data_IF_586570506352
#
_entry.id   IF_586570506352
#
_cell.length_a   1.000
_cell.length_b   1.000
_cell.length_c   1.000
_cell.angle_alpha   90.00
_cell.angle_beta   90.00
_cell.angle_gamma   90.00
#
_symmetry.space_group_name_H-M   'P 1'
#
loop_
_entity.id
_entity.type
_entity.pdbx_description
1 polymer ?
#
# COMPACT_ATOMS: atom_id res chain seq x y z
N UNK A 1 29.64 -15.40 6.14
CA UNK A 1 29.69 -16.29 5.07
C UNK A 1 28.59 -16.35 4.36
N UNK A 2 28.60 -15.75 3.38
CA UNK A 2 27.21 -15.50 2.33
C UNK A 2 26.91 -16.95 1.92
N UNK A 3 25.70 -17.96 2.29
CA UNK A 3 25.74 -19.00 1.69
C UNK A 3 25.03 -18.72 0.35
N UNK A 4 25.95 -18.76 -0.44
CA UNK A 4 25.21 -18.44 -2.12
C UNK A 4 23.92 -19.25 -2.12
N UNK A 5 23.32 -19.08 -1.97
CA UNK A 5 21.59 -19.80 -1.81
C UNK A 5 21.74 -19.81 -3.28
N UNK A 6 22.11 -19.05 -4.05
CA UNK A 6 21.83 -18.62 -5.75
C UNK A 6 22.33 -19.60 -6.61
N UNK A 7 23.34 -20.24 -6.22
CA UNK A 7 24.16 -20.82 -6.88
C UNK A 7 23.98 -22.90 -6.54
N UNK A 8 23.39 -22.90 -5.46
CA UNK A 8 22.58 -24.12 -5.38
C UNK A 8 21.52 -24.71 -6.08
N UNK A 9 21.75 -25.68 -6.49
CA UNK A 9 20.72 -26.90 -7.36
C UNK A 9 20.14 -26.94 -6.24
N UNK A 10 18.59 -26.34 -5.52
CA UNK A 10 17.97 -26.86 -4.42
C UNK A 10 16.32 -27.50 -4.81
N UNK A 11 16.28 -29.09 -4.95
CA UNK A 11 14.91 -29.13 -5.69
C UNK A 11 14.45 -29.67 -4.27
N UNK A 12 14.78 -30.40 -3.21
CA UNK A 12 14.10 -30.98 -2.19
C UNK A 12 14.58 -30.34 -1.14
N UNK A 13 12.99 -30.83 0.13
CA UNK A 13 13.53 -30.36 1.34
C UNK A 13 14.87 -30.90 1.75
N UNK A 14 15.26 -32.07 1.73
CA UNK A 14 16.37 -32.52 1.68
C UNK A 14 17.71 -32.17 1.14
N UNK A 15 17.96 -31.37 -0.31
CA UNK A 15 18.91 -30.94 -0.39
C UNK A 15 19.03 -29.36 0.39
N UNK A 16 17.92 -28.72 0.72
CA UNK A 16 17.76 -27.74 1.63
C UNK A 16 18.32 -27.81 3.19
N UNK A 17 17.90 -28.82 4.09
CA UNK A 17 18.56 -29.13 5.06
C UNK A 17 19.92 -28.99 5.51
N UNK A 18 20.81 -29.82 4.74
CA UNK A 18 21.92 -29.48 5.32
C UNK A 18 22.45 -28.08 5.18
N UNK A 19 22.21 -27.13 3.99
CA UNK A 19 22.39 -26.01 3.80
C UNK A 19 22.34 -24.92 4.65
N UNK A 20 20.76 -25.08 5.72
CA UNK A 20 20.47 -24.41 6.50
C UNK A 20 21.29 -25.05 7.64
N UNK A 21 21.98 -25.89 8.16
CA UNK A 21 22.29 -26.11 8.88
C UNK A 21 23.77 -26.45 9.05
N UNK A 22 24.38 -25.65 8.24
CA UNK A 22 25.88 -25.12 7.80
C UNK A 22 25.93 -23.48 8.13
N UNK A 23 24.25 -23.00 8.00
CA UNK A 23 24.34 -21.47 7.84
C UNK A 23 24.10 -21.17 9.53
N UNK A 24 25.06 -19.60 9.86
CA UNK A 24 25.09 -19.86 11.21
C UNK A 24 24.31 -19.65 11.91
N UNK A 25 23.53 -18.49 11.39
CA UNK A 25 22.34 -18.02 12.02
C UNK A 25 21.16 -19.21 11.80
N UNK A 26 20.08 -19.54 10.59
CA UNK A 26 19.06 -20.63 10.87
C UNK A 26 19.71 -21.72 11.57
N UNK A 27 20.84 -22.21 12.10
CA UNK A 27 20.88 -23.37 12.86
C UNK A 27 20.34 -23.37 13.74
N UNK A 28 20.07 -22.07 14.69
CA UNK A 28 20.04 -22.27 15.44
C UNK A 28 18.12 -21.75 15.77
N UNK A 29 17.23 -21.70 15.08
CA UNK A 29 16.15 -21.76 14.49
C UNK A 29 15.35 -23.78 14.79
N UNK A 30 14.56 -23.60 15.55
CA UNK A 30 13.46 -24.95 15.96
C UNK A 30 13.52 -25.81 14.27
N UNK A 31 14.25 -26.84 14.26
CA UNK A 31 13.42 -27.75 12.82
C UNK A 31 11.95 -28.05 12.43
N UNK A 32 11.25 -27.95 13.67
CA UNK A 32 9.76 -28.13 13.96
C UNK A 32 9.17 -26.71 12.64
N UNK A 33 9.38 -25.84 13.47
CA UNK A 33 9.38 -24.47 13.04
C UNK A 33 9.73 -24.61 11.21
N UNK A 34 10.66 -24.88 10.55
CA UNK A 34 10.68 -24.91 9.44
C UNK A 34 10.15 -25.85 8.48
N UNK A 35 9.84 -27.26 8.91
CA UNK A 35 8.87 -28.05 8.64
C UNK A 35 7.64 -27.42 8.40
N UNK A 36 7.33 -26.39 9.44
CA UNK A 36 5.97 -26.29 9.32
C UNK A 36 5.65 -24.90 8.37
N UNK A 37 6.82 -23.95 8.21
CA UNK A 37 6.97 -23.32 7.30
C UNK A 37 7.52 -23.70 5.56
N UNK A 38 7.68 -25.29 5.24
CA UNK A 38 7.95 -25.85 4.54
C UNK A 38 6.55 -26.61 3.93
N UNK A 39 5.73 -26.75 5.29
CA UNK A 39 4.03 -27.09 4.83
C UNK A 39 3.40 -26.34 4.41
N UNK A 40 3.37 -24.85 4.74
CA UNK A 40 2.72 -23.79 4.61
C UNK A 40 3.12 -23.60 3.44
N UNK A 41 4.61 -23.55 2.86
CA UNK A 41 4.68 -24.06 1.02
C UNK A 41 4.10 -25.05 0.36
N UNK A 42 3.17 -25.68 0.66
CA UNK A 42 2.94 -26.60 0.01
C UNK A 42 4.26 -27.31 -0.74
N UNK A 43 5.06 -27.36 -0.13
CA UNK A 43 6.67 -28.01 -0.22
C UNK A 43 7.30 -27.39 -1.81
N UNK A 44 6.57 -25.92 -1.80
CA UNK A 44 7.23 -25.10 -2.85
C UNK A 44 8.76 -24.95 -2.57
N UNK A 45 9.71 -25.44 -2.94
CA UNK A 45 11.26 -24.93 -2.51
C UNK A 45 11.59 -23.63 -3.02
N UNK A 46 10.90 -23.00 -4.07
CA UNK A 46 10.91 -21.93 -3.92
C UNK A 46 10.75 -20.87 -3.79
N UNK A 47 9.28 -20.82 -3.03
CA UNK A 47 8.56 -19.84 -1.92
C UNK A 47 9.80 -20.14 -0.73
N UNK A 48 10.22 -20.94 0.04
CA UNK A 48 10.93 -21.13 0.88
C UNK A 48 12.54 -20.22 0.45
N UNK A 49 12.80 -20.63 -0.91
CA UNK A 49 14.02 -19.95 -1.07
C UNK A 49 14.13 -18.25 -1.00
N UNK A 50 13.17 -17.72 -1.60
CA UNK A 50 12.40 -16.40 -1.09
C UNK A 50 12.07 -16.05 0.03
N UNK A 51 12.14 -16.45 0.86
CA UNK A 51 11.85 -16.00 2.20
C UNK A 51 12.66 -16.35 3.31
N UNK A 52 13.93 -17.28 3.16
CA UNK A 52 14.85 -17.45 3.65
C UNK A 52 15.87 -15.94 3.00
N UNK A 53 15.96 -15.74 1.65
CA UNK A 53 16.77 -14.88 1.12
C UNK A 53 15.98 -13.38 1.42
N UNK A 54 15.04 -13.04 1.70
CA UNK A 54 14.18 -11.78 2.26
C UNK A 54 14.67 -11.80 3.43
N UNK A 55 14.71 -12.86 4.81
CA UNK A 55 14.83 -12.88 5.84
C UNK A 55 16.27 -12.68 6.25
N UNK A 56 17.15 -12.97 5.60
CA UNK A 56 18.58 -12.78 5.56
C UNK A 56 19.13 -11.24 5.19
N UNK A 57 18.29 -11.20 3.95
CA UNK A 57 18.98 -10.00 3.37
C UNK A 57 18.74 -8.33 4.68
N UNK A 58 17.94 -9.05 5.39
CA UNK A 58 16.64 -7.56 6.44
C UNK A 58 17.48 -8.25 7.99
N UNK A 59 18.48 -9.06 7.47
CA UNK A 59 18.87 -9.47 9.20
C UNK A 59 17.37 -10.08 10.53
N UNK A 60 16.57 -10.60 9.46
CA UNK A 60 15.80 -10.48 10.28
C UNK A 60 15.62 -11.72 11.26
N UNK A 61 16.37 -12.54 10.92
CA UNK A 61 16.57 -14.22 11.57
C UNK A 61 17.54 -13.85 12.91
N UNK A 62 18.89 -13.20 12.78
CA UNK A 62 19.43 -12.33 13.91
C UNK A 62 18.53 -11.58 14.75
N UNK A 63 18.01 -10.45 14.46
CA UNK A 63 17.54 -9.72 14.99
C UNK A 63 16.41 -9.81 16.00
N UNK A 64 15.37 -11.04 15.17
CA UNK A 64 13.90 -11.41 15.83
C UNK A 64 13.70 -13.13 15.71
N UNK A 65 14.13 -13.78 15.15
CA UNK A 65 13.36 -15.06 14.64
C UNK A 65 14.06 -15.99 15.79
N UNK A 66 15.40 -15.45 15.91
CA UNK A 66 16.06 -16.81 16.92
C UNK A 66 15.58 -16.42 18.06
N UNK A 67 15.36 -14.91 18.53
CA UNK A 67 15.33 -14.58 19.82
C UNK A 67 13.83 -15.13 20.23
N UNK A 68 13.13 -14.98 19.11
CA UNK A 68 11.72 -15.65 19.27
C UNK A 68 11.16 -17.05 19.59
N UNK A 69 12.15 -17.89 19.05
CA UNK A 69 12.05 -19.00 18.51
C UNK A 69 12.80 -19.94 19.85
N UNK A 70 13.71 -18.98 20.53
CA UNK A 70 14.22 -19.39 21.63
C UNK A 70 13.32 -19.04 23.22
N UNK A 71 12.19 -17.89 22.98
CA UNK A 71 11.59 -17.46 24.10
C UNK A 71 10.12 -18.17 24.36
N UNK A 72 10.01 -18.56 23.27
CA UNK A 72 8.62 -19.36 22.75
C UNK A 72 8.82 -21.44 22.37
N UNK A 73 7.95 -22.03 22.39
CA UNK A 73 7.76 -23.63 22.88
C UNK A 73 7.01 -23.58 21.35
N UNK A 74 5.84 -22.72 21.46
CA UNK A 74 5.26 -23.13 20.21
C UNK A 74 5.49 -22.94 19.29
N UNK A 75 5.47 -23.70 18.37
CA UNK A 75 5.73 -22.98 16.73
C UNK A 75 4.91 -22.27 16.22
N UNK A 76 3.43 -22.90 16.46
CA UNK A 76 2.61 -21.98 15.94
C UNK A 76 2.39 -20.18 15.95
N UNK A 77 2.88 -20.52 17.83
CA UNK A 77 3.29 -18.66 18.37
C UNK A 77 4.51 -18.41 17.07
N UNK A 78 5.60 -18.92 17.44
CA UNK A 78 6.64 -18.75 17.10
C UNK A 78 6.26 -18.19 15.58
N UNK A 79 5.71 -18.89 14.82
CA UNK A 79 5.21 -18.21 13.47
C UNK A 79 4.65 -17.18 13.02
N UNK A 80 3.32 -17.04 14.08
CA UNK A 80 2.32 -15.65 14.27
C UNK A 80 3.46 -14.55 14.36
N UNK A 81 4.38 -14.27 15.22
CA UNK A 81 5.21 -13.54 15.61
C UNK A 81 6.39 -12.82 14.49
N UNK A 82 7.05 -14.25 14.06
CA UNK A 82 7.61 -14.02 12.76
C UNK A 82 6.69 -12.97 11.45
N UNK A 83 5.56 -13.79 11.39
CA UNK A 83 4.64 -13.59 10.09
C UNK A 83 4.74 -12.09 10.91
N UNK A 84 3.72 -11.89 11.76
CA UNK A 84 3.91 -10.04 11.96
C UNK A 84 4.72 -8.81 11.80
N UNK A 85 6.12 -9.68 12.26
CA UNK A 85 7.41 -9.14 11.94
C UNK A 85 7.14 -8.36 10.13
N UNK A 86 7.63 -9.60 9.66
CA UNK A 86 7.59 -9.70 7.78
C UNK A 86 6.37 -9.02 7.32
N UNK A 87 5.35 -8.71 8.18
CA UNK A 87 4.53 -7.66 7.44
C UNK A 87 4.69 -6.34 8.02
N UNK A 88 4.75 -6.32 9.23
CA UNK A 88 5.59 -4.73 9.19
C UNK A 88 6.71 -4.35 8.07
N UNK A 89 7.51 -5.01 7.89
CA UNK A 89 8.55 -4.50 6.94
C UNK A 89 7.86 -4.68 5.66
N UNK A 90 7.08 -5.74 5.30
CA UNK A 90 6.39 -4.69 3.37
C UNK A 90 5.51 -3.32 3.69
N UNK A 91 5.00 -3.47 4.90
CA UNK A 91 4.20 -2.12 5.47
C UNK A 91 5.28 -1.01 5.60
N UNK A 92 6.47 -0.90 6.03
CA UNK A 92 7.39 -0.05 5.87
C UNK A 92 7.74 0.73 4.67
N UNK A 93 7.94 -0.64 3.93
CA UNK A 93 8.75 -0.71 2.65
C UNK A 93 7.77 0.32 1.41
N UNK A 94 6.59 -0.53 1.86
CA UNK A 94 5.31 0.45 0.63
C UNK A 94 5.41 1.52 1.18
N UNK A 95 5.33 2.16 2.74
CA UNK A 95 4.99 3.29 3.11
C UNK A 95 6.18 4.24 2.65
N UNK A 96 6.86 3.84 2.14
CA UNK A 96 8.54 4.62 1.96
C UNK A 96 8.60 4.65 0.49
N UNK A 97 7.24 4.36 0.00
CA UNK A 97 7.28 4.83 -1.79
C UNK A 97 5.88 5.64 -2.16
N UNK A 98 6.52 6.89 -2.15
CA UNK A 98 5.66 7.94 -2.93
C UNK A 98 4.64 7.28 -3.92
N UNK A 99 3.68 7.58 -3.90
CA UNK A 99 2.64 7.41 -5.19
C UNK A 99 2.50 7.69 -6.60
N UNK A 100 3.16 8.83 -6.41
CA UNK A 100 3.52 9.49 -7.94
C UNK A 100 4.97 9.03 -8.51
N UNK A 101 5.94 8.27 -7.43
CA UNK A 101 7.01 7.52 -7.76
C UNK A 101 7.04 5.73 -7.91
N UNK A 102 5.77 5.78 -7.73
CA UNK A 102 5.05 4.50 -8.07
C UNK A 102 5.63 3.67 -9.31
N UNK A 103 5.27 4.02 -9.92
CA UNK A 103 5.69 3.53 -11.69
C UNK A 103 7.15 3.55 -12.03
N UNK A 104 7.96 4.63 -11.19
CA UNK A 104 9.53 4.43 -11.45
C UNK A 104 10.07 3.26 -11.49
N UNK A 105 11.23 2.80 -11.92
CA UNK A 105 12.26 1.23 -12.20
C UNK A 105 12.67 1.09 -10.63
N UNK A 106 13.11 2.20 -10.02
CA UNK A 106 13.38 2.15 -8.54
C UNK A 106 12.39 1.66 -7.70
N UNK A 107 11.22 2.28 -7.72
CA UNK A 107 11.04 1.78 -7.20
C UNK A 107 9.58 0.08 -7.20
N UNK A 108 9.69 -0.29 -8.64
CA UNK A 108 9.28 -1.57 -8.48
C UNK A 108 10.04 -3.14 -7.49
N UNK A 109 11.64 -2.51 -7.66
CA UNK A 109 12.28 -3.14 -6.46
C UNK A 109 11.95 -3.03 -5.18
N UNK A 110 11.44 -2.15 -5.00
CA UNK A 110 11.11 -2.11 -3.59
C UNK A 110 9.76 -2.43 -3.47
N UNK A 111 8.68 -2.78 -4.33
CA UNK A 111 7.21 -3.25 -4.34
C UNK A 111 7.75 -4.37 -4.56
N UNK A 112 8.46 -4.74 -5.54
CA UNK A 112 8.58 -6.69 -5.28
C UNK A 112 9.21 -6.81 -3.69
N UNK A 113 9.79 -6.34 -3.22
CA UNK A 113 10.44 -6.26 -2.22
C UNK A 113 9.10 -6.55 -0.76
N UNK A 114 8.11 -5.33 -1.08
CA UNK A 114 7.33 -5.53 0.12
C UNK A 114 6.32 -6.77 -0.35
N UNK A 115 5.95 -7.31 -1.56
CA UNK A 115 5.28 -8.50 -1.91
C UNK A 115 5.94 -9.44 -1.53
N UNK A 116 6.90 -9.98 -1.44
CA UNK A 116 7.77 -11.04 -1.22
C UNK A 116 7.71 -10.95 0.38
N UNK A 117 7.64 -10.03 1.52
CA UNK A 117 7.26 -9.53 2.56
C UNK A 117 6.62 -10.27 3.29
N UNK A 118 4.85 -9.51 2.35
CA UNK A 118 3.59 -10.13 2.33
C UNK A 118 3.75 -11.69 2.41
N UNK A 119 4.14 -11.84 1.38
CA UNK A 119 4.04 -13.50 1.08
C UNK A 119 4.74 -14.34 2.23
N UNK A 120 5.81 -14.18 2.85
CA UNK A 120 6.71 -14.24 3.89
C UNK A 120 5.96 -14.36 4.98
N UNK A 121 5.19 -13.12 5.09
CA UNK A 121 4.48 -13.78 6.64
C UNK A 121 3.14 -14.61 6.86
N UNK A 122 2.61 -14.96 5.00
CA UNK A 122 1.40 -15.46 4.79
C UNK A 122 2.36 -16.92 4.79
N UNK A 123 3.33 -17.01 5.06
CA UNK A 123 4.17 -18.70 4.64
C UNK A 123 4.45 -18.89 6.55
N UNK A 124 4.58 -18.34 7.16
CA UNK A 124 4.67 -18.01 8.92
C UNK A 124 3.31 -18.62 8.95
N UNK A 125 2.45 -17.63 8.84
CA UNK A 125 1.13 -17.51 9.44
C UNK A 125 -0.21 -17.29 8.00
N UNK A 126 -0.47 -18.05 7.70
CA UNK A 126 -1.84 -17.76 6.87
C UNK A 126 -3.10 -17.32 7.31
N UNK A 127 -3.14 -16.99 8.57
CA UNK A 127 -4.10 -15.87 9.29
C UNK A 127 -4.14 -14.56 8.91
N UNK A 128 -2.97 -14.35 8.97
CA UNK A 128 -2.39 -12.68 8.79
C UNK A 128 -3.32 -12.08 7.80
N UNK A 129 -4.59 -11.94 7.87
CA UNK A 129 -5.37 -11.18 7.20
C UNK A 129 -4.73 -9.47 6.17
N UNK A 130 -4.31 -9.28 7.18
CA UNK A 130 -2.84 -8.07 6.39
C UNK A 130 -2.29 -7.89 5.05
N UNK A 131 -1.59 -9.10 5.44
CA UNK A 131 -0.27 -9.45 4.38
C UNK A 131 -1.03 -10.25 3.31
N UNK A 132 -2.40 -10.51 3.27
CA UNK A 132 -3.07 -10.63 2.11
C UNK A 132 -3.34 -9.67 1.22
N UNK A 133 -3.65 -8.20 2.03
CA UNK A 133 -4.13 -7.28 1.68
C UNK A 133 -2.64 -6.15 0.94
N UNK A 134 -1.73 -6.44 1.22
CA UNK A 134 -0.71 -6.08 1.13
C UNK A 134 0.33 -6.75 0.09
N UNK A 135 -0.26 -7.79 -0.09
CA UNK A 135 0.28 -8.64 -1.21
C UNK A 135 -0.95 -8.65 -2.47
N UNK A 136 -1.84 -7.95 -1.79
CA UNK A 136 -2.86 -8.33 -3.37
C UNK A 136 -2.46 -6.57 -3.93
N UNK A 137 -2.36 -5.55 -2.74
CA UNK A 137 -2.00 -4.08 -3.32
C UNK A 137 -0.89 -4.03 -4.20
N UNK A 138 0.21 -5.14 -4.33
CA UNK A 138 1.91 -5.01 -4.46
C UNK A 138 1.16 -5.60 -6.07
N UNK A 139 0.07 -7.07 -6.38
CA UNK A 139 0.26 -7.81 -7.32
C UNK A 139 -0.51 -6.42 -8.28
N UNK A 140 -1.67 -5.58 -7.59
CA UNK A 140 -2.17 -4.32 -8.57
C UNK A 140 -1.33 -3.80 -9.22
N UNK A 141 -0.19 -3.33 -7.95
CA UNK A 141 0.27 -1.87 -8.63
C UNK A 141 1.87 -2.93 -9.83
N UNK A 142 1.35 -3.34 -10.03
CA UNK A 142 2.63 -4.25 -10.87
C UNK A 142 1.53 -4.74 -12.12
N UNK A 143 0.24 -4.25 -12.00
CA UNK A 143 -0.67 -4.84 -13.27
C UNK A 143 -0.99 -6.60 -13.55
N UNK A 144 -0.31 -7.31 -12.09
CA UNK A 144 -0.32 -8.81 -12.76
C UNK A 144 -1.96 -9.62 -12.09
N UNK A 145 -2.77 -9.52 -13.50
CA UNK A 145 -4.16 -9.97 -12.86
C UNK A 145 -3.78 -11.72 -12.55
N UNK A 146 -3.13 -12.24 -12.77
CA UNK A 146 -2.71 -13.50 -12.68
C UNK A 146 -2.34 -14.27 -10.76
N UNK A 147 -1.57 -13.24 -10.23
CA UNK A 147 -1.53 -13.01 -8.66
C UNK A 147 -2.71 -12.35 -7.89
N UNK A 148 -3.37 -11.98 -8.28
CA UNK A 148 -4.48 -10.79 -7.88
C UNK A 148 -5.59 -12.27 -7.21
N UNK A 149 -5.62 -12.76 -8.58
CA UNK A 149 -6.71 -13.81 -8.61
C UNK A 149 -6.40 -15.31 -7.74
N UNK A 150 -4.90 -15.48 -7.84
CA UNK A 150 -3.96 -16.48 -6.87
C UNK A 150 -4.48 -16.27 -5.18
N UNK A 151 -4.24 -14.67 -4.91
CA UNK A 151 -4.39 -14.13 -3.31
C UNK A 151 -5.60 -14.39 -2.90
N UNK A 152 -6.81 -13.96 -3.94
CA UNK A 152 -8.00 -14.05 -3.73
C UNK A 152 -8.42 -15.26 -3.84
N UNK A 153 -8.33 -16.76 -4.03
CA UNK A 153 -8.40 -17.46 -4.00
C UNK A 153 -8.25 -18.68 -2.74
N UNK A 154 -6.33 -17.92 -2.66
CA UNK A 154 -6.14 -18.52 -1.28
C UNK A 154 -6.67 -18.08 -0.08
N UNK A 155 -7.25 -16.97 -0.15
CA UNK A 155 -7.29 -16.02 0.82
C UNK A 155 -9.22 -16.63 1.49
N UNK A 156 -9.60 -16.51 0.25
CA UNK A 156 -11.05 -17.64 0.25
C UNK A 156 -10.97 -19.02 0.99
N UNK A 157 -9.98 -19.84 0.35
CA UNK A 157 -9.72 -21.27 1.26
C UNK A 157 -9.66 -21.08 2.55
N UNK A 158 -8.84 -20.97 3.11
CA UNK A 158 -8.21 -19.92 4.63
C UNK A 158 -9.71 -19.92 4.96
N UNK A 159 -10.42 -18.55 4.59
CA UNK A 159 -11.75 -18.58 5.56
C UNK A 159 -12.43 -19.68 5.52
N UNK A 160 -12.92 -20.40 4.33
CA UNK A 160 -13.41 -21.58 4.45
C UNK A 160 -12.81 -22.71 5.15
N UNK A 161 -11.33 -22.91 5.11
CA UNK A 161 -10.80 -23.65 6.47
C UNK A 161 -10.94 -23.65 7.70
N UNK A 162 -10.62 -22.04 7.62
CA UNK A 162 -10.63 -21.81 9.16
C UNK A 162 -11.93 -21.71 9.90
N UNK A 163 -13.44 -21.42 9.30
CA UNK A 163 -14.74 -21.59 9.58
C UNK A 163 -14.84 -23.35 9.85
N UNK A 164 -14.20 -24.26 8.83
CA UNK A 164 -14.75 -26.01 8.93
C UNK A 164 -13.17 -26.13 10.58
N UNK A 165 -12.32 -25.87 10.96
CA UNK A 165 -11.41 -26.03 12.06
C UNK A 165 -12.45 -24.93 13.76
N UNK A 166 -12.73 -23.87 12.92
CA UNK A 166 -13.56 -23.51 14.22
C UNK A 166 -14.70 -24.36 14.89
N UNK A 167 -15.35 -25.16 14.37
CA UNK A 167 -16.23 -25.89 14.99
C UNK A 167 -16.05 -27.10 15.97
N UNK A 168 -14.44 -26.88 15.71
CA UNK A 168 -13.63 -28.49 16.85
C UNK A 168 -13.51 -27.36 18.04
N UNK A 169 -12.79 -26.69 17.98
CA UNK A 169 -11.98 -26.75 19.14
C UNK A 169 -11.02 -25.14 19.10
N UNK A 170 -11.93 -24.05 20.07
CA UNK A 170 -11.46 -22.86 20.24
C UNK A 170 -10.73 -22.28 21.55
N UNK A 171 -9.82 -22.18 21.31
CA UNK A 171 -8.87 -21.15 22.77
C UNK A 171 -9.64 -19.79 22.98
N UNK A 172 -8.85 -19.45 23.93
CA UNK A 172 -9.35 -17.86 24.78
C UNK A 172 -8.95 -16.90 23.43
N UNK A 173 -7.67 -17.09 23.18
CA UNK A 173 -7.54 -15.86 22.16
C UNK A 173 -8.15 -15.96 20.48
N UNK A 174 -8.78 -16.95 20.03
CA UNK A 174 -9.73 -17.21 18.99
C UNK A 174 -11.09 -17.05 19.26
N UNK A 175 -11.40 -17.29 20.56
CA UNK A 175 -12.87 -16.63 21.35
C UNK A 175 -13.13 -14.84 21.47
N UNK A 176 -11.94 -14.21 21.42
CA UNK A 176 -11.29 -12.95 21.47
C UNK A 176 -11.65 -12.06 19.83
N UNK A 177 -11.12 -13.19 19.22
CA UNK A 177 -10.73 -12.87 17.88
C UNK A 177 -12.04 -13.09 16.73
N UNK A 178 -13.46 -14.03 17.29
CA UNK A 178 -14.60 -14.67 17.09
C UNK A 178 -15.76 -14.04 17.57
N UNK A 179 -15.49 -13.14 18.74
CA UNK A 179 -16.78 -12.36 18.90
C UNK A 179 -17.07 -10.99 18.20
N UNK A 180 -18.17 -11.78 17.19
CA UNK A 180 -18.23 -10.79 15.94
C UNK A 180 -17.97 -9.44 15.77
N UNK A 181 -16.84 -9.21 15.01
CA UNK A 181 -16.42 -7.70 14.99
C UNK A 181 -16.63 -7.09 13.06
N UNK A 182 -16.67 -5.94 12.77
CA UNK A 182 -17.00 -5.27 11.89
C UNK A 182 -15.83 -5.53 10.65
N UNK A 183 -14.98 -5.41 11.71
CA UNK A 183 -13.31 -5.98 10.77
C UNK A 183 -12.89 -7.01 9.47
N UNK A 184 -14.03 -7.65 9.67
CA UNK A 184 -14.38 -9.31 8.89
C UNK A 184 -15.31 -8.45 7.36
N UNK A 185 -15.98 -8.01 7.77
CA UNK A 185 -16.65 -6.97 6.89
C UNK A 185 -16.03 -5.97 5.98
N UNK A 186 -15.36 -4.96 7.11
CA UNK A 186 -14.39 -4.10 6.65
C UNK A 186 -13.40 -4.91 6.01
N UNK A 187 -12.34 -5.83 6.14
CA UNK A 187 -12.01 -6.61 5.33
C UNK A 187 -11.92 -7.19 4.07
N UNK A 188 -13.43 -7.45 3.75
CA UNK A 188 -13.93 -8.11 3.02
C UNK A 188 -14.42 -6.63 1.89
N UNK A 189 -14.57 -5.57 2.53
CA UNK A 189 -15.26 -4.60 1.81
C UNK A 189 -14.06 -3.68 1.08
N UNK A 190 -13.07 -3.67 2.13
CA UNK A 190 -11.41 -3.37 2.09
C UNK A 190 -10.46 -4.24 0.97
N UNK A 191 -10.98 -5.31 0.94
CA UNK A 191 -10.39 -6.48 -0.18
C UNK A 191 -11.04 -6.00 -1.30
N UNK A 192 -12.11 -6.13 -1.08
CA UNK A 192 -13.44 -5.81 -2.94
C UNK A 192 -13.18 -4.55 -2.96
N UNK A 193 -12.67 -3.24 -2.48
CA UNK A 193 -12.08 -2.26 -2.04
C UNK A 193 -10.91 -2.42 -3.28
N UNK A 194 -9.81 -2.61 -2.45
CA UNK A 194 -8.68 -2.99 -2.63
C UNK A 194 -8.03 -3.72 -4.35
N UNK A 195 -8.99 -4.96 -4.40
CA UNK A 195 -8.86 -6.17 -5.64
C UNK A 195 -9.94 -4.69 -6.84
N UNK A 196 -11.08 -3.81 -6.69
CA UNK A 196 -11.51 -3.08 -7.64
C UNK A 196 -10.88 -1.78 -7.55
N UNK A 197 -10.32 -1.20 -6.96
CA UNK A 197 -9.96 0.13 -7.43
C UNK A 197 -8.05 0.51 -7.75
N UNK A 198 -7.47 -0.77 -8.20
CA UNK A 198 -6.16 -0.50 -9.33
C UNK A 198 -6.34 0.43 -9.92
N UNK A 199 -7.57 0.15 -10.77
CA UNK A 199 -7.72 1.24 -11.82
C UNK A 199 -8.28 2.23 -12.26
N UNK A 200 -9.16 2.42 -10.79
CA UNK A 200 -9.39 4.21 -10.89
C UNK A 200 -8.10 5.10 -9.59
N UNK A 201 -7.44 4.06 -9.13
CA UNK A 201 -6.54 4.92 -8.51
C UNK A 201 -5.18 5.30 -9.44
N UNK A 202 -4.93 4.04 -10.42
CA UNK A 202 -4.19 4.55 -11.96
C UNK A 202 -4.82 5.31 -12.81
N UNK A 203 -5.80 5.62 -12.66
CA UNK A 203 -6.56 6.71 -13.77
C UNK A 203 -6.51 7.97 -13.08
N UNK A 204 -6.30 8.25 -11.55
CA UNK A 204 -6.29 8.96 -10.49
C UNK A 204 -4.70 9.67 -10.88
N UNK A 205 -3.63 8.59 -10.93
CA UNK A 205 -2.47 9.00 -10.83
C UNK A 205 -2.08 9.52 -12.58
N UNK A 206 -2.64 8.79 -13.42
CA UNK A 206 -1.94 9.20 -14.65
C UNK A 206 -3.15 10.96 -15.27
N UNK A 207 -4.04 10.87 -14.48
CA UNK A 207 -4.91 12.33 -14.59
C UNK A 207 -3.79 13.58 -14.06
N UNK A 208 -3.16 12.88 -12.98
CA UNK A 208 -2.21 13.86 -11.82
C UNK A 208 -0.76 14.01 -12.89
N UNK A 209 -0.34 13.15 -13.47
CA UNK A 209 0.61 13.64 -14.21
C UNK A 209 0.65 14.23 -15.58
N UNK A 210 -0.85 14.38 -15.74
CA UNK A 210 -1.03 14.55 -16.97
C UNK A 210 -1.65 16.40 -16.36
N UNK A 211 -2.13 16.78 -15.35
CA UNK A 211 -2.50 17.95 -14.80
C UNK A 211 -0.75 18.36 -14.34
N UNK A 212 -0.02 17.63 -14.39
CA UNK A 212 1.71 18.26 -13.91
C UNK A 212 2.43 18.69 -15.07
N UNK A 213 2.32 17.83 -16.35
CA UNK A 213 2.76 18.19 -17.50
C UNK A 213 2.24 19.14 -17.78
N UNK A 214 0.43 19.61 -17.60
CA UNK A 214 0.20 20.96 -17.90
C UNK A 214 0.42 22.37 -17.88
N UNK A 215 0.58 21.89 -15.81
CA UNK A 215 1.47 22.96 -14.79
C UNK A 215 2.87 22.84 -15.13
N UNK A 216 3.50 22.22 -15.70
CA UNK A 216 5.12 22.20 -15.71
C UNK A 216 5.70 23.49 -15.68
N UNK A 217 5.24 24.34 -16.37
CA UNK A 217 5.87 25.79 -15.81
C UNK A 217 5.40 26.75 -14.53
N UNK A 218 4.85 26.42 -13.48
CA UNK A 218 4.63 26.19 -11.89
C UNK A 218 5.28 24.43 -10.95
N UNK A 219 6.38 24.27 -11.56
CA UNK A 219 6.27 22.85 -10.64
C UNK A 219 7.01 23.09 -9.18
N UNK A 220 6.91 23.90 -8.73
CA UNK A 220 7.28 24.19 -7.19
C UNK A 220 6.04 24.30 -6.63
N UNK A 221 4.92 25.19 -7.52
CA UNK A 221 3.59 25.61 -6.72
C UNK A 221 2.85 24.20 -7.23
N UNK A 222 2.56 23.51 -7.89
CA UNK A 222 2.28 22.42 -8.38
C UNK A 222 2.69 21.47 -7.26
N UNK A 223 4.28 20.93 -7.05
CA UNK A 223 4.41 19.97 -6.31
C UNK A 223 3.74 20.09 -4.86
N UNK A 224 3.65 21.16 -4.35
CA UNK A 224 2.88 21.48 -3.28
C UNK A 224 1.52 21.25 -3.38
N UNK A 225 1.12 21.34 -4.00
CA UNK A 225 -0.43 20.64 -4.40
C UNK A 225 -0.58 19.48 -4.52
N UNK A 226 0.43 19.05 -5.46
CA UNK A 226 0.27 17.30 -5.44
C UNK A 226 0.13 16.60 -4.15
N UNK A 227 1.92 16.80 -3.77
CA UNK A 227 1.78 16.44 -2.05
C UNK A 227 0.54 15.86 -1.59
N UNK A 228 -0.01 17.03 -1.28
CA UNK A 228 -1.36 17.44 -0.13
C UNK A 228 -2.55 16.39 -1.32
N UNK A 229 -2.59 16.60 -2.66
CA UNK A 229 -3.37 15.54 -3.05
C UNK A 229 -3.00 14.16 -2.91
N UNK A 230 -1.67 13.63 -3.09
CA UNK A 230 -1.60 12.42 -2.92
C UNK A 230 -1.83 11.77 -1.59
N UNK A 231 -1.32 12.69 -0.46
CA UNK A 231 -1.84 12.44 0.94
C UNK A 231 -3.52 12.18 1.13
N UNK A 232 -4.02 12.95 0.78
CA UNK A 232 -5.79 12.77 0.40
C UNK A 232 -6.58 11.89 0.02
N UNK A 233 -5.35 11.95 -1.40
CA UNK A 233 -6.24 9.99 -2.05
C UNK A 233 -5.80 8.96 -1.00
N UNK A 234 -4.39 8.64 -0.42
CA UNK A 234 -4.48 7.81 0.67
C UNK A 234 -5.28 7.40 1.58
N UNK A 235 -5.31 9.04 2.75
CA UNK A 235 -6.17 8.90 3.71
C UNK A 235 -7.61 8.69 3.40
N UNK A 236 -8.06 9.29 2.39
CA UNK A 236 -9.58 9.32 1.88
C UNK A 236 -9.88 8.33 0.83
N UNK A 237 -8.89 7.18 0.49
CA UNK A 237 -9.13 6.21 -0.28
C UNK A 237 -10.47 5.85 -0.47
N UNK A 238 -11.30 5.27 0.86
CA UNK A 238 -12.46 4.80 0.71
C UNK A 238 -13.71 5.45 0.35
N UNK A 239 -13.70 6.97 0.57
CA UNK A 239 -14.62 8.03 -0.11
C UNK A 239 -14.72 8.30 -1.68
N UNK A 240 -13.30 8.45 -1.76
CA UNK A 240 -12.91 9.01 -3.01
C UNK A 240 -13.61 7.64 -3.94
N UNK A 241 -13.50 6.47 -3.62
CA UNK A 241 -13.86 4.99 -4.46
C UNK A 241 -15.62 5.17 -4.00
N UNK A 242 -16.18 5.48 -3.36
CA UNK A 242 -17.08 5.66 -3.27
C UNK A 242 -18.01 6.67 -3.52
N UNK A 243 -17.62 7.87 -4.17
CA UNK A 243 -17.79 8.88 -5.40
C UNK A 243 -18.28 8.42 -6.57
N UNK A 244 -16.62 7.69 -7.27
CA UNK A 244 -16.67 7.49 -8.23
C UNK A 244 -17.49 6.20 -8.75
N UNK A 245 -17.80 5.13 -7.80
CA UNK A 245 -18.95 4.14 -7.58
C UNK A 245 -20.13 4.43 -8.15
N UNK A 246 -20.25 6.04 -7.14
CA UNK A 246 -21.43 6.62 -7.56
C UNK A 246 -22.10 7.30 -8.99
N UNK A 247 -20.67 6.90 -9.98
CA UNK A 247 -21.06 8.02 -10.81
C UNK A 247 -20.08 9.09 -11.40
N UNK A 248 -19.86 9.43 -10.08
CA UNK A 248 -18.85 10.19 -10.30
C UNK A 248 -17.21 10.46 -10.99
N UNK A 249 -17.07 11.40 -12.02
CA UNK A 249 -16.02 10.81 -12.99
C UNK A 249 -14.53 11.56 -12.94
N UNK A 250 -13.72 10.27 -12.56
CA UNK A 250 -12.56 10.57 -12.19
C UNK A 250 -11.81 11.36 -12.41
N UNK A 251 -11.90 12.25 -13.74
CA UNK A 251 -11.30 13.56 -14.29
C UNK A 251 -11.52 14.50 -13.38
N UNK A 252 -13.23 15.01 -13.42
CA UNK A 252 -13.79 15.74 -12.28
C UNK A 252 -13.35 15.77 -10.84
N UNK A 253 -12.95 14.74 -10.36
CA UNK A 253 -12.72 14.85 -9.56
C UNK A 253 -11.33 15.35 -8.67
N UNK A 254 -10.55 14.39 -9.52
CA UNK A 254 -9.29 15.05 -9.27
C UNK A 254 -9.07 16.31 -10.04
N UNK A 255 -9.24 16.65 -10.92
CA UNK A 255 -9.23 18.49 -10.72
C UNK A 255 -10.09 19.45 -10.18
N UNK A 256 -10.72 18.93 -9.58
CA UNK A 256 -11.67 19.11 -8.35
C UNK A 256 -10.80 19.78 -7.18
N UNK A 257 -9.94 18.36 -6.93
CA UNK A 257 -9.12 18.39 -5.54
C UNK A 257 -8.19 19.46 -5.94
N UNK A 258 -7.33 19.10 -6.87
CA UNK A 258 -6.38 20.16 -7.52
C UNK A 258 -6.76 21.71 -7.41
N UNK A 259 -7.71 21.77 -7.59
CA UNK A 259 -8.61 23.21 -7.79
C UNK A 259 -9.31 23.71 -5.96
N UNK A 260 -9.26 22.97 -5.27
CA UNK A 260 -9.71 23.17 -3.83
C UNK A 260 -8.77 23.48 -3.39
N UNK A 261 -7.24 22.51 -3.16
CA UNK A 261 -6.00 22.61 -2.83
C UNK A 261 -5.46 23.74 -3.09
N UNK A 262 -5.18 24.17 -4.33
CA UNK A 262 -4.27 25.15 -4.66
C UNK A 262 -5.08 26.08 -4.60
N UNK A 263 -6.41 26.54 -4.21
CA UNK A 263 -7.34 27.78 -3.98
C UNK A 263 -6.48 27.80 -2.40
N UNK A 264 -7.11 26.77 -1.89
CA UNK A 264 -6.65 26.82 -0.30
C UNK A 264 -5.25 27.76 0.20
N UNK A 265 -4.18 27.16 -0.19
CA UNK A 265 -3.21 27.16 0.00
C UNK A 265 -2.82 28.80 -0.91
N UNK A 266 -3.53 29.14 -2.00
CA UNK A 266 -3.47 30.76 -2.16
C UNK A 266 -3.90 31.75 -1.63
N UNK A 267 -5.42 31.22 -0.53
CA UNK A 267 -5.91 32.04 0.72
C UNK A 267 -5.03 31.62 1.54
N UNK A 268 -4.46 30.83 1.79
CA UNK A 268 -4.03 30.51 3.30
C UNK A 268 -3.04 32.14 4.35
N UNK A 269 -3.10 33.04 3.72
CA UNK A 269 -2.32 33.87 3.83
C UNK A 269 -0.82 34.13 4.04
N UNK A 270 -0.64 32.63 4.37
CA UNK A 270 1.13 31.92 4.19
C UNK A 270 2.20 32.24 2.69
N UNK A 271 1.23 32.61 1.53
CA UNK A 271 1.86 32.59 0.37
C UNK A 271 1.47 34.13 0.21
N UNK A 272 1.52 35.12 1.01
CA UNK A 272 1.20 36.59 0.71
C UNK A 272 2.24 37.25 1.30
N UNK A 273 2.77 38.72 0.55
CA UNK A 273 4.06 39.09 0.95
C UNK A 273 3.60 40.44 1.96
N UNK A 274 2.19 40.84 1.74
CA UNK A 274 1.39 41.90 2.75
C UNK A 274 0.05 41.20 1.96
N UNK A 275 -1.21 42.08 2.73
CA UNK A 275 -2.92 41.78 2.55
C UNK A 275 -2.87 42.03 1.22
N UNK A 276 -3.51 40.84 0.65
CA UNK A 276 -4.21 41.15 -0.94
C UNK A 276 -3.22 41.07 -1.67
N UNK A 277 -1.73 40.87 -1.24
CA UNK A 277 -0.68 40.96 -2.39
C UNK A 277 0.34 39.23 -2.23
N UNK A 278 -0.06 38.56 -3.00
CA UNK A 278 0.91 37.30 -3.26
C UNK A 278 2.11 37.45 -3.67
N UNK A 279 2.90 36.70 -2.85
CA UNK A 279 4.47 36.05 -3.17
C UNK A 279 4.07 35.49 -5.13
N UNK A 280 5.48 35.08 -5.43
CA UNK A 280 5.14 34.85 -6.83
C UNK A 280 5.34 33.01 -6.70
N UNK A 281 5.11 32.21 -5.51
CA UNK A 281 4.29 31.16 -5.18
C UNK A 281 3.01 31.11 -5.29
N UNK A 282 2.62 32.05 -4.51
CA UNK A 282 1.06 32.36 -4.56
C UNK A 282 0.24 32.62 -5.65
N UNK A 283 1.16 33.45 -6.37
CA UNK A 283 0.67 33.33 -7.97
C UNK A 283 0.28 32.42 -8.50
N UNK A 284 1.18 31.48 -8.58
CA UNK A 284 1.22 30.46 -9.48
C UNK A 284 0.29 29.41 -8.85
N UNK A 285 0.51 29.41 -7.47
CA UNK A 285 -1.03 28.56 -6.84
C UNK A 285 -1.97 29.24 -7.89
N UNK A 286 -2.69 30.58 -7.40
CA UNK A 286 -3.76 31.00 -8.27
C UNK A 286 -3.96 30.55 -9.61
N UNK A 287 -2.80 30.67 -10.35
CA UNK A 287 -3.11 30.35 -11.79
C UNK A 287 -3.49 29.18 -11.35
N UNK A 288 -3.02 27.48 -11.42
CA UNK A 288 -2.94 26.35 -10.96
C UNK A 288 -4.57 26.38 -11.35
N UNK A 289 -4.97 26.81 -9.74
CA UNK A 289 -6.84 27.10 -9.60
C UNK A 289 -7.50 27.40 -10.57
N UNK A 290 -7.19 28.76 -11.41
CA UNK A 290 -7.77 29.29 -12.36
C UNK A 290 -7.56 28.14 -13.57
N UNK A 291 -6.80 27.74 -13.90
CA UNK A 291 -6.48 26.41 -15.10
C UNK A 291 -7.48 25.70 -14.78
N UNK A 292 -7.52 24.82 -13.40
CA UNK A 292 -8.21 23.79 -13.17
C UNK A 292 -9.47 23.96 -13.17
N UNK A 293 -9.80 25.25 -12.83
CA UNK A 293 -11.35 25.38 -12.68
C UNK A 293 -12.28 26.18 -14.28
N UNK A 294 -11.37 26.43 -15.10
CA UNK A 294 -11.80 26.54 -16.41
C UNK A 294 -11.59 25.29 -17.03
N UNK A 295 -10.82 24.33 -16.76
CA UNK A 295 -10.99 22.88 -17.37
C UNK A 295 -12.43 22.27 -17.30
N UNK A 296 -12.25 21.62 -15.64
CA UNK A 296 -13.65 21.65 -15.70
C UNK A 296 -15.04 22.28 -15.87
N UNK A 297 -14.99 24.06 -16.16
CA UNK A 297 -16.07 24.01 -17.00
C UNK A 297 -16.13 24.22 -18.39
N UNK A 298 -14.91 24.09 -19.18
CA UNK A 298 -14.58 23.47 -20.44
C UNK A 298 -15.57 22.26 -20.64
N UNK A 299 -14.75 20.95 -19.56
CA UNK A 299 -15.76 19.43 -19.86
C UNK A 299 -17.10 19.43 -19.44
N UNK A 300 -17.83 20.31 -18.92
CA UNK A 300 -19.13 20.77 -18.20
C UNK A 300 -19.16 20.18 -17.23
N UNK A 301 -18.40 19.94 -16.54
CA UNK A 301 -18.18 19.16 -14.70
C UNK A 301 -19.13 20.80 -13.83
N UNK A 302 -19.04 21.87 -14.39
CA UNK A 302 -19.28 23.27 -13.44
C UNK A 302 -19.66 24.22 -14.77
N UNK A 303 -20.74 24.90 -14.71
CA UNK A 303 -21.10 25.71 -15.21
C UNK A 303 -20.03 27.41 -15.14
N UNK A 304 -20.56 28.17 -16.40
CA UNK A 304 -19.21 28.91 -17.06
C UNK A 304 -19.62 30.32 -15.45
N UNK A 305 -21.05 30.23 -15.25
CA UNK A 305 -21.24 31.04 -14.05
C UNK A 305 -21.14 30.68 -12.98
N UNK A 306 -20.69 29.60 -12.73
CA UNK A 306 -20.29 28.72 -11.15
C UNK A 306 -18.24 29.48 -11.27
N UNK A 307 -18.22 28.66 -12.39
CA UNK A 307 -16.59 28.75 -12.38
C UNK A 307 -16.27 30.42 -12.51
N UNK A 308 -17.14 31.20 -13.01
CA UNK A 308 -16.58 32.62 -12.61
C UNK A 308 -17.50 33.16 -11.37
N UNK A 309 -18.01 32.53 -10.54
CA UNK A 309 -18.26 32.80 -8.92
C UNK A 309 -17.19 32.25 -8.05
N UNK A 310 -16.89 31.36 -8.28
CA UNK A 310 -15.59 30.70 -7.36
C UNK A 310 -14.30 31.38 -7.70
N UNK A 311 -14.17 31.79 -8.76
CA UNK A 311 -13.43 32.33 -9.42
C UNK A 311 -13.11 34.26 -8.63
N UNK A 312 -13.97 34.70 -9.09
CA UNK A 312 -14.28 36.29 -8.23
C UNK A 312 -14.17 35.68 -6.50
N UNK A 313 -14.80 34.82 -5.79
CA UNK A 313 -14.93 34.66 -4.51
C UNK A 313 -13.28 34.73 -4.14
N UNK A 314 -12.96 33.61 -4.83
CA UNK A 314 -11.03 33.36 -4.18
C UNK A 314 -10.41 34.19 -4.10
N UNK A 315 -10.45 35.39 -5.09
CA UNK A 315 -9.98 36.70 -5.39
C UNK A 315 -10.24 37.64 -4.29
N UNK A 316 -11.54 37.43 -3.73
CA UNK A 316 -12.16 38.47 -2.73
C UNK A 316 -11.62 37.83 -1.37
N UNK A 317 -11.06 36.31 -1.33
CA UNK A 317 -10.74 35.91 0.37
C UNK A 317 -9.02 36.77 0.35
N UNK A 318 -8.25 36.12 -1.09
CA UNK A 318 -6.81 37.19 -1.17
C UNK A 318 -6.57 37.99 -0.48
N UNK A 319 -7.55 39.03 -1.04
CA UNK A 319 -7.66 40.68 -0.92
C UNK A 319 -8.09 41.20 0.57
N UNK A 320 -8.41 40.34 1.29
CA UNK A 320 -8.87 40.32 3.14
C UNK A 320 -7.72 39.50 3.90
N UNK A 321 -7.13 38.71 3.06
CA UNK A 321 -6.32 38.00 4.39
C UNK A 321 -5.00 38.53 3.92
N UNK A 322 -3.95 37.93 5.05
CA UNK A 322 -2.55 38.89 5.38
C UNK A 322 -2.74 39.99 6.09
#
# INVERSE_FOLDING_TARGET
MEVAWEETKIETIDDLMPLLMKHEKWKEVNLYVFNEIFCNCNHDVAKVKDFLLLSDFYELVENNFVAISESEKDVKMILSMFGLTLFRLGEDILNSIKLSDLLKRDNREKLAVAEVSFRSSLICDPFIIQSYKGAILCAVLFDDQKYIDSYKNEFKRHIEKSKVEQLGSLSYLQRAYLEENEEQREVKTIIYKLINYPHHIHKAIKILDEIKERFSEYSYAFELVNNQVDDLIRERLSEYIDMINNGTDTRMWIYGLVSNIAGDYAESGRYHLHRGVLNPVGRDLLKIYDGTVDYLSDMKFICIKNAILQKKQIRKNIENIG
#
